data_IF_730242457306
#
_entry.id   IF_730242457306
#
_cell.length_a   1.000
_cell.length_b   1.000
_cell.length_c   1.000
_cell.angle_alpha   90.00
_cell.angle_beta   90.00
_cell.angle_gamma   90.00
#
_symmetry.space_group_name_H-M   'P 1'
#
loop_
_entity.id
_entity.type
_entity.pdbx_description
1 polymer ?
#
# COMPACT_ATOMS: atom_id res chain seq x y z
N UNK A 1 2.26 25.67 18.34
CA UNK A 1 1.38 25.59 20.11
C UNK A 1 0.97 27.26 20.34
N UNK A 2 1.47 28.02 19.22
CA UNK A 2 0.76 29.53 19.04
C UNK A 2 -0.23 29.69 18.12
N UNK A 3 -0.06 28.91 17.10
CA UNK A 3 -1.27 28.98 16.16
C UNK A 3 -2.56 28.26 15.78
N UNK A 4 -2.53 27.18 17.46
CA UNK A 4 -3.50 26.62 17.51
C UNK A 4 -4.14 27.29 18.67
N UNK A 5 -3.79 27.77 19.43
CA UNK A 5 -3.86 29.13 19.94
C UNK A 5 -5.10 30.45 19.61
N UNK A 6 -4.60 30.63 18.56
CA UNK A 6 -4.93 31.98 17.75
C UNK A 6 -6.36 31.22 16.68
N UNK A 7 -6.16 30.10 16.47
CA UNK A 7 -7.22 29.28 15.78
C UNK A 7 -8.37 28.88 16.70
N UNK A 8 -8.24 28.71 18.16
CA UNK A 8 -8.89 28.52 19.11
C UNK A 8 -9.42 30.03 19.26
N UNK A 9 -8.91 31.19 19.51
CA UNK A 9 -9.42 32.37 19.79
C UNK A 9 -10.53 33.05 18.91
N UNK A 10 -10.23 32.79 17.18
CA UNK A 10 -10.55 33.53 15.89
C UNK A 10 -11.70 32.43 15.47
N UNK A 11 -11.86 31.72 15.93
CA UNK A 11 -12.97 30.76 15.29
C UNK A 11 -14.29 30.27 16.51
N UNK A 12 -15.23 30.11 16.40
CA UNK A 12 -16.47 29.64 17.21
C UNK A 12 -16.24 28.28 17.24
N UNK A 13 -16.64 27.84 18.53
CA UNK A 13 -16.04 25.98 18.89
C UNK A 13 -16.53 25.37 17.76
N UNK A 14 -17.71 25.66 17.21
CA UNK A 14 -17.88 24.57 16.34
C UNK A 14 -17.01 24.48 14.96
N UNK A 15 -16.74 25.75 13.95
CA UNK A 15 -15.67 25.82 13.23
C UNK A 15 -14.11 25.57 13.75
N UNK A 16 -13.70 25.53 15.09
CA UNK A 16 -12.76 24.86 15.39
C UNK A 16 -13.09 23.49 15.11
N UNK A 17 -13.42 22.72 16.00
CA UNK A 17 -14.42 21.16 16.30
C UNK A 17 -14.21 20.80 14.43
N UNK A 18 -14.63 21.19 13.40
CA UNK A 18 -14.42 20.66 11.86
C UNK A 18 -13.57 20.88 11.65
N UNK A 19 -12.58 22.33 11.89
CA UNK A 19 -11.42 22.43 11.00
C UNK A 19 -10.67 21.68 11.58
N UNK A 20 -10.10 21.60 13.34
CA UNK A 20 -8.88 21.14 13.65
C UNK A 20 -9.15 19.83 14.50
N UNK A 21 -10.23 19.44 14.72
CA UNK A 21 -10.56 17.87 15.51
C UNK A 21 -11.01 17.05 14.49
N UNK A 22 -11.85 17.08 13.53
CA UNK A 22 -11.94 16.59 12.08
C UNK A 22 -10.63 16.17 11.62
N UNK A 23 -9.69 17.23 10.98
CA UNK A 23 -8.04 16.93 10.56
C UNK A 23 -7.33 16.03 11.95
N UNK A 24 -7.30 16.23 13.00
CA UNK A 24 -6.97 15.06 14.12
C UNK A 24 -7.49 13.73 14.12
N UNK A 25 -8.63 14.04 14.17
CA UNK A 25 -9.77 12.60 14.26
C UNK A 25 -8.90 11.82 12.88
N UNK A 26 -9.26 12.44 11.87
CA UNK A 26 -9.15 11.84 10.49
C UNK A 26 -7.16 11.32 10.81
N UNK A 27 -6.09 12.29 11.15
CA UNK A 27 -4.40 11.80 11.25
C UNK A 27 -4.66 10.65 12.24
N UNK A 28 -5.54 10.87 13.32
CA UNK A 28 -5.37 9.82 14.25
C UNK A 28 -5.96 8.25 13.65
N UNK A 29 -7.30 7.93 12.53
CA UNK A 29 -7.90 7.43 12.10
C UNK A 29 -6.81 6.39 10.75
N UNK A 30 -5.81 7.29 10.68
CA UNK A 30 -5.51 6.52 9.12
C UNK A 30 -5.03 5.75 8.88
N UNK A 31 -5.04 4.54 7.54
CA UNK A 31 -4.50 3.59 7.80
C UNK A 31 -3.13 3.23 7.67
N UNK A 32 -2.27 4.52 7.33
CA UNK A 32 -0.87 4.85 7.04
C UNK A 32 -0.82 5.55 8.04
N UNK A 33 -1.66 5.15 9.59
CA UNK A 33 -0.59 5.67 10.53
C UNK A 33 0.60 6.63 11.19
N UNK A 34 2.04 5.56 10.32
CA UNK A 34 3.03 5.78 10.43
C UNK A 34 3.51 6.72 9.44
N UNK A 35 2.87 7.05 8.11
CA UNK A 35 3.16 8.14 6.99
C UNK A 35 3.83 9.52 7.22
N UNK A 36 4.69 9.44 7.23
CA UNK A 36 4.93 11.27 7.73
C UNK A 36 5.66 11.74 5.93
N UNK A 37 5.05 12.78 5.62
CA UNK A 37 5.45 13.17 3.96
C UNK A 37 6.51 13.57 3.97
N UNK A 38 7.20 13.80 5.06
CA UNK A 38 8.60 14.76 4.72
C UNK A 38 9.79 13.85 4.98
N UNK A 39 9.43 12.47 5.41
CA UNK A 39 10.14 11.43 5.43
C UNK A 39 9.88 10.78 5.43
N UNK A 40 9.16 10.01 4.06
CA UNK A 40 8.65 9.28 3.43
C UNK A 40 8.70 9.49 1.49
N UNK A 41 8.43 10.61 1.47
CA UNK A 41 8.01 10.82 -0.05
C UNK A 41 9.69 11.91 -0.12
N UNK A 42 10.32 10.95 -0.77
CA UNK A 42 11.62 11.54 -1.41
C UNK A 42 12.42 10.88 -2.87
N UNK A 43 13.20 11.73 -3.65
CA UNK A 43 13.58 11.19 -4.82
C UNK A 43 14.96 10.46 -4.41
N UNK A 44 14.94 8.99 -4.80
CA UNK A 44 16.25 8.08 -4.65
C UNK A 44 17.18 9.05 -5.52
N UNK A 45 18.58 8.99 -4.75
CA UNK A 45 19.74 9.44 -5.59
C UNK A 45 19.96 7.97 -6.87
N UNK A 46 19.94 6.91 -5.83
CA UNK A 46 20.31 5.66 -6.46
C UNK A 46 19.36 4.74 -6.16
N UNK A 47 18.89 3.86 -7.48
CA UNK A 47 18.11 2.93 -7.54
C UNK A 47 18.79 1.51 -6.97
N UNK A 48 18.10 0.46 -6.52
CA UNK A 48 18.97 -0.76 -6.60
C UNK A 48 18.26 -1.25 -7.70
N UNK A 49 18.60 -2.62 -8.37
CA UNK A 49 18.11 -3.21 -9.37
C UNK A 49 17.41 -4.14 -9.13
N UNK A 50 17.02 -4.73 -7.71
CA UNK A 50 15.91 -5.67 -7.60
C UNK A 50 14.58 -4.75 -7.45
N UNK A 51 13.83 -5.24 -8.92
CA UNK A 51 12.96 -4.21 -9.00
C UNK A 51 11.97 -5.36 -8.89
N UNK A 52 10.64 -5.02 -8.34
CA UNK A 52 9.62 -5.54 -7.65
C UNK A 52 8.32 -4.96 -8.09
N UNK A 53 6.87 -5.70 -8.58
CA UNK A 53 5.45 -5.34 -8.41
C UNK A 53 4.35 -5.89 -7.40
N UNK A 54 4.07 -4.72 -7.04
CA UNK A 54 2.53 -4.85 -6.11
C UNK A 54 1.51 -4.75 -7.21
N UNK A 55 0.77 -5.77 -7.05
CA UNK A 55 -0.49 -5.62 -8.35
C UNK A 55 -1.86 -6.06 -7.12
N UNK A 56 -2.92 -4.68 -7.39
CA UNK A 56 -4.42 -4.85 -6.83
C UNK A 56 -5.09 -5.31 -8.07
N UNK A 57 -5.77 -6.41 -7.97
CA UNK A 57 -7.05 -6.33 -8.98
C UNK A 57 -8.17 -5.95 -8.71
N UNK A 58 -8.99 -5.02 -9.06
CA UNK A 58 -10.67 -4.00 -9.06
C UNK A 58 -10.96 -4.18 -10.04
N UNK A 59 -12.00 -4.31 -10.12
CA UNK A 59 -13.29 -3.91 -11.65
C UNK A 59 -13.18 -2.16 -11.74
N UNK A 60 -12.93 -1.41 -10.77
CA UNK A 60 -13.36 0.05 -10.70
C UNK A 60 -11.62 0.67 -11.32
N UNK A 61 -10.28 -0.07 -10.58
CA UNK A 61 -9.28 0.26 -10.54
C UNK A 61 -8.46 -0.94 -10.16
N UNK A 62 -7.38 -1.09 -11.70
CA UNK A 62 -6.46 -1.79 -11.92
C UNK A 62 -5.36 -1.08 -11.11
N UNK A 63 -4.77 -1.70 -10.84
CA UNK A 63 -3.60 -0.93 -9.97
C UNK A 63 -2.06 -1.66 -9.99
N UNK A 64 -1.05 -1.14 -9.83
CA UNK A 64 0.37 -1.59 -9.94
C UNK A 64 1.30 -0.69 -9.54
N UNK A 65 2.32 -1.02 -8.36
CA UNK A 65 3.14 -0.01 -7.86
C UNK A 65 4.30 -1.03 -8.18
N UNK A 66 5.61 0.15 -8.92
CA UNK A 66 6.95 -0.54 -8.79
C UNK A 66 7.98 0.03 -7.65
N UNK A 67 8.87 -1.36 -7.46
CA UNK A 67 9.11 -0.96 -6.39
C UNK A 67 10.57 -1.66 -6.43
N UNK A 68 11.79 -0.97 -5.83
CA UNK A 68 13.26 -1.35 -5.65
C UNK A 68 13.59 -1.76 -4.33
N UNK A 69 14.06 -3.00 -4.27
CA UNK A 69 14.19 -3.66 -2.67
C UNK A 69 15.97 -3.47 -2.46
N UNK A 70 16.34 -2.64 -1.54
CA UNK A 70 17.77 -2.45 -1.35
C UNK A 70 18.48 -3.86 -0.60
N UNK A 71 19.68 -3.81 -0.50
CA UNK A 71 20.24 -5.05 0.54
C UNK A 71 20.11 -5.06 1.86
N UNK A 72 19.63 -3.86 2.17
CA UNK A 72 19.48 -3.71 3.30
C UNK A 72 17.63 -3.88 3.79
N UNK A 73 17.13 -4.31 3.23
CA UNK A 73 15.65 -4.74 3.34
C UNK A 73 15.34 -3.23 3.22
N UNK A 74 15.17 -1.93 3.35
CA UNK A 74 14.53 -1.04 2.65
C UNK A 74 14.20 -1.21 1.24
N UNK A 75 12.47 -0.32 1.11
CA UNK A 75 11.91 -0.69 -0.34
C UNK A 75 11.65 0.77 -0.68
N UNK A 76 11.46 0.85 -1.67
CA UNK A 76 11.43 2.36 -2.52
C UNK A 76 10.59 2.18 -3.61
N UNK A 77 9.30 2.79 -3.27
CA UNK A 77 8.15 2.84 -4.78
C UNK A 77 8.80 3.76 -5.72
N UNK A 78 8.94 3.45 -6.89
CA UNK A 78 9.57 3.89 -7.64
C UNK A 78 8.60 4.98 -9.05
N UNK A 79 7.32 4.30 -9.31
CA UNK A 79 6.63 4.28 -10.08
C UNK A 79 5.28 3.55 -9.98
N UNK A 80 4.00 3.97 -10.35
CA UNK A 80 2.86 3.53 -10.57
C UNK A 80 2.12 3.79 -11.83
N UNK A 81 0.94 2.31 -11.97
CA UNK A 81 -0.07 2.55 -13.03
C UNK A 81 -1.77 2.30 -12.11
N UNK A 82 -2.25 3.42 -12.84
CA UNK A 82 -3.36 3.43 -12.18
C UNK A 82 -4.56 3.48 -13.08
N UNK A 83 -5.47 1.95 -13.61
CA UNK A 83 -6.58 2.31 -14.65
C UNK A 83 -7.52 2.19 -14.75
N UNK A 84 -8.82 3.16 -15.13
CA UNK A 84 -10.21 2.77 -14.66
C UNK A 84 -10.57 1.82 -16.12
N UNK A 85 -11.28 0.63 -15.51
CA UNK A 85 -12.32 0.12 -16.24
C UNK A 85 -11.19 -1.16 -17.37
N UNK A 86 -10.22 -1.54 -16.59
CA UNK A 86 -8.86 -1.86 -17.29
C UNK A 86 -9.10 -3.71 -17.20
N UNK A 87 -8.55 -4.34 -17.64
CA UNK A 87 -8.14 -5.51 -17.27
C UNK A 87 -6.99 -6.05 -17.20
N UNK A 88 -6.82 -7.56 -16.35
CA UNK A 88 -4.87 -8.18 -15.81
C UNK A 88 -4.71 -8.28 -17.23
N UNK A 89 -5.30 -8.66 -18.32
CA UNK A 89 -4.25 -8.92 -19.70
C UNK A 89 -3.90 -7.11 -19.98
N UNK A 90 -4.49 -6.04 -20.01
CA UNK A 90 -3.95 -5.09 -20.58
C UNK A 90 -3.59 -4.29 -19.82
N UNK A 91 -3.68 -4.24 -18.04
CA UNK A 91 -2.67 -4.22 -17.16
C UNK A 91 -0.62 -4.48 -17.18
N UNK A 92 -1.12 -5.82 -17.58
CA UNK A 92 0.23 -7.05 -17.59
C UNK A 92 1.15 -6.25 -19.42
N UNK A 93 0.45 -6.04 -19.93
CA UNK A 93 1.11 -5.57 -21.44
C UNK A 93 1.30 -3.86 -21.21
N UNK A 94 0.79 -3.23 -20.41
CA UNK A 94 1.20 -2.23 -19.83
C UNK A 94 2.60 -1.82 -19.06
N UNK A 95 2.58 -2.57 -17.68
CA UNK A 95 4.04 -3.11 -16.80
C UNK A 95 5.04 -3.46 -17.90
N UNK A 96 4.91 -4.40 -18.89
CA UNK A 96 5.83 -4.61 -19.55
C UNK A 96 6.81 -3.55 -20.85
N UNK A 97 5.73 -3.10 -21.00
CA UNK A 97 6.06 -1.53 -21.81
C UNK A 97 6.77 -0.26 -20.77
N UNK A 98 6.29 -0.42 -19.67
CA UNK A 98 6.96 0.73 -18.99
C UNK A 98 7.80 0.24 -18.24
N UNK A 99 7.81 -0.47 -17.67
CA UNK A 99 8.95 -1.54 -16.76
C UNK A 99 9.58 -3.20 -17.54
N UNK A 100 10.24 -2.42 -18.42
CA UNK A 100 10.67 -3.64 -19.33
C UNK A 100 12.10 -4.61 -18.35
N UNK A 101 11.86 -6.04 -18.38
CA UNK A 101 12.82 -6.49 -17.55
C UNK A 101 12.43 -6.96 -15.90
N UNK A 102 11.34 -6.46 -15.55
CA UNK A 102 11.01 -6.43 -14.21
C UNK A 102 10.11 -8.03 -14.90
N UNK A 103 10.12 -8.90 -14.04
CA UNK A 103 9.70 -9.94 -14.17
C UNK A 103 8.59 -10.52 -12.65
N UNK A 104 8.99 -9.65 -11.44
CA UNK A 104 8.45 -10.45 -10.26
C UNK A 104 6.88 -9.59 -9.73
N UNK A 105 6.23 -10.26 -9.54
CA UNK A 105 4.95 -9.76 -9.40
C UNK A 105 4.30 -10.28 -8.04
N UNK A 106 3.82 -9.10 -7.14
CA UNK A 106 3.02 -9.84 -5.87
C UNK A 106 1.98 -9.19 -5.36
N UNK A 107 0.94 -10.09 -6.46
CA UNK A 107 -0.53 -9.27 -6.54
C UNK A 107 -1.78 -9.97 -5.33
N UNK A 108 -2.87 -9.39 -5.19
CA UNK A 108 -3.50 -10.02 -4.60
C UNK A 108 -3.90 -11.35 -4.84
N UNK A 109 -3.86 -12.23 -3.62
CA UNK A 109 -4.00 -13.66 -4.00
C UNK A 109 -5.45 -14.45 -3.94
N UNK A 110 -6.32 -12.96 -3.72
CA UNK A 110 -7.73 -13.04 -4.67
C UNK A 110 -7.54 -13.64 -6.07
N UNK A 111 -7.02 -13.17 -6.69
CA UNK A 111 -6.38 -13.37 -8.11
C UNK A 111 -6.59 -14.60 -8.55
N UNK A 112 -6.26 -15.30 -7.89
CA UNK A 112 -6.36 -17.15 -8.24
C UNK A 112 -7.76 -17.48 -8.34
N UNK A 113 -8.72 -17.30 -8.18
CA UNK A 113 -10.15 -17.16 -8.68
C UNK A 113 -9.90 -17.31 -10.17
N UNK A 114 -10.50 -18.20 -10.53
CA UNK A 114 -11.10 -18.18 -12.20
C UNK A 114 -12.48 -17.17 -12.36
N UNK A 115 -12.17 -16.52 -13.83
CA UNK A 115 -13.40 -16.14 -13.72
C UNK A 115 -14.29 -16.95 -14.90
N UNK A 116 -15.88 -16.71 -14.64
CA UNK A 116 -16.54 -17.55 -14.79
C UNK A 116 -16.46 -16.68 -16.58
N UNK A 117 -15.84 -15.77 -17.28
CA UNK A 117 -15.82 -15.24 -18.47
C UNK A 117 -14.76 -15.68 -19.50
N UNK A 118 -13.35 -15.70 -18.45
CA UNK A 118 -12.26 -16.01 -19.44
C UNK A 118 -11.79 -17.71 -19.05
N UNK A 119 -12.18 -18.01 -17.98
CA UNK A 119 -11.41 -19.32 -17.69
C UNK A 119 -9.95 -19.52 -17.60
N UNK A 120 -9.94 -18.22 -17.07
CA UNK A 120 -8.51 -17.70 -16.72
C UNK A 120 -8.21 -16.79 -15.20
N UNK A 121 -7.34 -17.13 -14.18
CA UNK A 121 -7.36 -16.30 -13.22
C UNK A 121 -6.33 -15.67 -13.74
N UNK A 122 -6.46 -13.87 -12.40
CA UNK A 122 -5.68 -13.06 -13.07
C UNK A 122 -3.82 -13.50 -13.14
N UNK A 123 -3.70 -14.30 -11.77
CA UNK A 123 -2.65 -14.89 -11.70
C UNK A 123 -1.93 -15.37 -12.83
N UNK A 124 -3.00 -16.81 -13.26
CA UNK A 124 -2.63 -17.33 -15.04
C UNK A 124 -2.32 -15.92 -15.89
N UNK A 125 -3.00 -15.21 -15.89
CA UNK A 125 -2.77 -14.11 -17.08
C UNK A 125 -1.83 -13.61 -17.00
N UNK A 126 -0.75 -13.44 -15.90
CA UNK A 126 0.83 -12.32 -15.38
C UNK A 126 1.42 -13.59 -15.83
N UNK A 127 0.66 -14.63 -15.02
CA UNK A 127 2.21 -15.90 -16.00
C UNK A 127 2.28 -15.99 -17.43
N UNK A 128 1.19 -15.95 -18.13
CA UNK A 128 1.16 -15.78 -19.51
C UNK A 128 1.59 -14.89 -20.05
N UNK A 129 2.14 -14.02 -19.23
CA UNK A 129 2.70 -12.94 -19.55
C UNK A 129 4.61 -12.80 -19.13
N UNK A 130 4.88 -13.56 -18.77
CA UNK A 130 6.06 -14.15 -18.09
C UNK A 130 6.31 -13.94 -16.92
N UNK A 131 5.02 -13.40 -15.99
CA UNK A 131 5.82 -12.60 -14.58
C UNK A 131 5.71 -14.25 -14.06
N UNK A 132 6.66 -14.18 -12.75
CA UNK A 132 6.47 -14.82 -11.37
C UNK A 132 5.58 -14.27 -10.58
N UNK A 133 4.43 -15.05 -10.46
CA UNK A 133 3.79 -14.20 -9.58
C UNK A 133 3.92 -14.94 -8.18
N UNK A 134 4.01 -14.36 -6.98
CA UNK A 134 4.09 -14.72 -5.72
C UNK A 134 3.49 -14.16 -4.86
N UNK A 135 2.07 -14.94 -4.78
CA UNK A 135 1.21 -14.39 -4.01
C UNK A 135 0.71 -15.39 -2.04
N UNK A 136 0.10 -14.96 -1.60
CA UNK A 136 -0.26 -15.90 -0.63
C UNK A 136 -0.72 -16.88 -0.47
N UNK A 137 -0.93 -17.83 0.59
CA UNK A 137 -1.54 -19.18 0.05
C UNK A 137 -3.24 -18.66 0.59
N UNK A 138 -3.23 -17.70 1.78
CA UNK A 138 -4.54 -17.50 1.89
C UNK A 138 -4.59 -15.68 2.26
N UNK A 139 -5.39 -15.13 1.93
CA UNK A 139 -5.28 -13.23 1.94
C UNK A 139 -5.13 -12.98 3.47
N UNK A 140 -3.81 -12.30 3.57
CA UNK A 140 -4.19 -11.83 4.85
C UNK A 140 -4.57 -10.48 5.45
N UNK A 141 -5.20 -10.95 6.84
CA UNK A 141 -6.17 -9.79 6.82
C UNK A 141 -5.54 -8.51 6.91
N UNK A 142 -6.40 -7.37 6.91
CA UNK A 142 -6.10 -5.94 6.53
C UNK A 142 -5.64 -5.58 7.94
N UNK A 143 -5.07 -5.94 8.75
CA UNK A 143 -4.90 -5.55 9.81
C UNK A 143 -3.07 -5.86 10.48
N UNK A 144 -2.94 -7.05 9.55
CA UNK A 144 -1.52 -7.60 9.34
C UNK A 144 -0.88 -6.89 7.74
N UNK A 145 -1.50 -6.53 7.37
CA UNK A 145 -1.28 -5.67 6.30
C UNK A 145 -0.77 -4.69 6.42
N UNK A 146 -1.30 -3.75 7.17
CA UNK A 146 -1.01 -3.09 7.91
C UNK A 146 -0.24 -2.25 8.28
N UNK A 147 -0.11 -3.62 9.55
CA UNK A 147 0.77 -3.31 10.04
C UNK A 147 2.01 -3.62 9.87
N UNK A 148 2.36 -4.35 8.40
CA UNK A 148 3.55 -4.82 8.01
C UNK A 148 3.92 -3.54 7.48
N UNK A 149 3.08 -3.04 6.64
CA UNK A 149 3.01 -1.22 6.10
C UNK A 149 3.68 -0.53 7.75
N UNK A 150 3.19 -0.29 8.12
CA UNK A 150 3.85 0.65 9.23
C UNK A 150 4.74 0.40 9.38
N UNK A 151 5.08 -0.59 10.16
CA UNK A 151 6.04 -1.25 10.68
C UNK A 151 7.27 -1.06 9.34
N UNK A 152 7.23 -0.78 8.25
CA UNK A 152 8.41 -0.67 7.09
C UNK A 152 8.21 1.43 7.16
N UNK A 153 7.12 1.78 7.39
CA UNK A 153 6.89 3.49 6.84
C UNK A 153 7.87 3.88 8.65
N UNK A 154 7.92 3.14 9.70
CA UNK A 154 8.22 3.60 10.59
C UNK A 154 8.82 2.62 11.84
N UNK A 155 9.75 2.02 12.53
CA UNK A 155 9.53 0.86 13.23
C UNK A 155 8.92 1.53 14.68
N UNK A 156 9.49 0.73 15.69
CA UNK A 156 9.49 0.93 17.02
C UNK A 156 10.55 1.70 17.90
N UNK A 157 11.92 1.31 16.79
CA UNK A 157 12.88 2.68 16.72
C UNK A 157 13.20 3.43 16.37
N UNK A 158 12.47 3.87 15.67
CA UNK A 158 11.99 5.11 14.63
C UNK A 158 13.41 5.19 13.59
N UNK A 159 13.23 3.75 12.91
CA UNK A 159 13.99 3.32 11.96
C UNK A 159 12.87 3.21 10.72
N UNK A 160 13.21 4.38 9.36
CA UNK A 160 12.66 3.96 7.80
C UNK A 160 13.12 3.41 7.14
N UNK A 161 12.20 2.17 6.81
CA UNK A 161 12.58 1.24 5.61
C UNK A 161 11.38 1.34 4.71
N UNK A 162 10.97 2.55 4.59
CA UNK A 162 9.88 2.68 2.62
C UNK A 162 9.65 3.99 3.23
N UNK A 163 10.25 3.82 1.52
CA UNK A 163 10.08 5.28 0.69
C UNK A 163 9.23 5.20 -0.21
N UNK A 164 8.71 6.69 -0.92
CA UNK A 164 7.97 6.62 -1.88
C UNK A 164 8.62 8.04 -2.82
N UNK A 165 8.69 7.59 -4.53
CA UNK A 165 8.91 9.00 -5.30
C UNK A 165 7.74 9.50 -5.38
N UNK A 166 8.25 11.05 -5.43
CA UNK A 166 6.84 11.87 -5.72
C UNK A 166 6.24 12.25 -6.63
N UNK A 167 6.82 11.34 -7.99
CA UNK A 167 5.86 10.63 -9.05
C UNK A 167 4.65 9.69 -8.45
N UNK A 168 4.86 8.85 -7.70
CA UNK A 168 3.40 7.85 -7.16
C UNK A 168 2.99 8.80 -6.47
N UNK A 169 1.85 9.57 -7.31
CA UNK A 169 0.70 10.08 -6.53
C UNK A 169 -0.31 9.79 -5.88
N UNK A 170 -0.70 8.77 -6.82
CA UNK A 170 -2.08 7.84 -5.89
C UNK A 170 -1.38 7.02 -4.70
N UNK A 171 -0.31 6.24 -4.88
CA UNK A 171 0.32 6.09 -4.02
C UNK A 171 0.24 6.88 -2.65
N UNK A 172 0.64 7.76 -2.55
CA UNK A 172 0.90 9.10 -1.37
C UNK A 172 -0.38 9.50 -1.06
N UNK A 173 -1.37 10.10 -1.69
CA UNK A 173 -2.77 9.94 -1.82
C UNK A 173 -3.27 9.33 -0.48
N UNK A 174 -3.39 7.95 -1.09
CA UNK A 174 -3.80 6.94 -0.40
C UNK A 174 -3.16 6.67 1.29
N UNK A 175 -1.77 6.71 1.25
CA UNK A 175 -0.88 7.02 2.41
C UNK A 175 -1.61 8.10 3.29
N UNK A 176 -1.80 9.34 2.90
CA UNK A 176 -2.48 10.31 3.47
C UNK A 176 -3.78 10.41 4.14
N UNK A 177 -4.65 9.45 2.94
CA UNK A 177 -6.05 9.73 2.80
C UNK A 177 -6.83 8.43 3.76
N UNK A 178 -6.49 7.56 3.34
CA UNK A 178 -6.81 6.07 3.64
C UNK A 178 -7.71 5.93 5.02
N UNK A 179 -8.67 5.63 5.46
CA UNK A 179 -8.77 5.73 6.95
C UNK A 179 -9.12 4.44 7.42
N UNK A 180 -8.66 3.82 8.49
CA UNK A 180 -9.32 2.52 9.10
C UNK A 180 -10.94 2.35 8.95
N UNK A 181 -11.18 1.20 9.04
CA UNK A 181 -12.58 1.00 9.82
C UNK A 181 -13.02 0.52 11.23
N UNK A 182 -14.20 0.93 11.55
CA UNK A 182 -14.38 0.30 13.05
C UNK A 182 -13.84 -1.04 13.75
N UNK A 183 -13.64 -1.79 12.51
CA UNK A 183 -12.77 -3.19 13.30
C UNK A 183 -11.26 -2.89 12.88
N UNK A 184 -10.57 -2.13 12.27
CA UNK A 184 -8.73 -1.76 12.31
C UNK A 184 -8.96 -2.44 10.74
N UNK A 185 -10.03 -2.15 9.94
CA UNK A 185 -9.05 -2.86 8.99
C UNK A 185 -9.38 -1.93 7.68
N UNK A 186 -9.50 -1.68 6.31
CA UNK A 186 -9.36 -0.50 5.27
C UNK A 186 -10.80 0.07 5.44
N UNK A 187 -10.86 1.30 5.70
CA UNK A 187 -12.45 1.75 4.87
C UNK A 187 -12.22 1.49 3.24
N UNK A 188 -12.76 0.92 2.97
CA UNK A 188 -13.27 0.43 1.43
C UNK A 188 -14.66 1.78 1.22
N UNK A 189 -15.23 2.95 1.32
CA UNK A 189 -16.11 3.84 0.84
C UNK A 189 -15.91 4.29 0.37
N UNK A 190 -14.63 5.09 -0.05
CA UNK A 190 -14.35 6.22 -1.10
C UNK A 190 -13.69 5.10 -2.45
N UNK A 191 -14.31 5.18 -3.00
CA UNK A 191 -13.43 3.98 -4.65
C UNK A 191 -12.83 4.42 -5.55
N UNK A 192 -12.70 6.27 -4.96
CA UNK A 192 -10.91 6.75 -5.40
C UNK A 192 -9.62 6.66 -4.16
N UNK A 193 -9.85 5.61 -3.61
CA UNK A 193 -8.92 5.43 -2.65
C UNK A 193 -8.42 4.16 -2.51
N UNK A 194 -7.23 3.41 -1.99
CA UNK A 194 -7.26 1.88 -1.73
C UNK A 194 -6.29 1.44 -2.69
N UNK A 195 -6.30 1.94 -3.62
CA UNK A 195 -6.10 0.66 -4.73
C UNK A 195 -4.63 0.81 -5.00
N UNK A 196 -4.08 1.86 -4.78
CA UNK A 196 -2.46 1.73 -4.76
C UNK A 196 -1.91 1.51 -3.39
N UNK A 197 -2.69 1.31 -2.75
CA UNK A 197 -2.19 0.95 -0.96
C UNK A 197 -1.95 -0.30 -0.71
N UNK A 198 -3.64 -1.03 -1.66
CA UNK A 198 -3.70 -2.85 -1.15
C UNK A 198 -2.61 -3.41 -2.55
N UNK A 199 -2.13 -2.47 -3.48
CA UNK A 199 -0.95 -2.72 -4.47
C UNK A 199 0.10 -3.55 -3.66
N UNK A 200 0.25 -2.06 -2.48
CA UNK A 200 1.98 -1.60 -2.07
C UNK A 200 2.00 -3.01 -0.55
N UNK A 201 0.51 -2.91 -0.64
CA UNK A 201 0.43 -4.13 1.08
C UNK A 201 0.86 -5.41 0.75
N UNK A 202 0.24 -5.84 -0.48
CA UNK A 202 0.31 -7.31 -0.74
C UNK A 202 1.62 -7.43 -1.36
N UNK A 203 2.64 -6.72 -1.50
CA UNK A 203 4.20 -6.72 -1.59
C UNK A 203 4.56 -6.94 -0.35
N UNK A 204 4.39 -5.99 0.40
CA UNK A 204 5.04 -5.67 1.78
C UNK A 204 4.65 -7.29 2.43
N UNK A 205 3.58 -7.09 2.69
CA UNK A 205 3.08 -8.70 3.42
C UNK A 205 3.44 -9.64 3.31
N UNK A 206 3.69 -10.08 1.74
CA UNK A 206 4.00 -11.37 1.02
C UNK A 206 5.87 -11.46 1.54
N UNK A 207 6.50 -10.33 1.22
CA UNK A 207 8.29 -10.44 1.88
C UNK A 207 8.76 -10.65 3.31
N UNK A 208 7.45 -9.16 3.64
CA UNK A 208 7.56 -9.13 5.30
C UNK A 208 6.88 -9.31 6.46
N UNK A 209 6.22 -10.68 6.15
CA UNK A 209 4.92 -11.04 7.21
C UNK A 209 4.99 -10.34 8.53
N UNK A 210 4.00 -10.39 8.92
CA UNK A 210 3.84 -9.93 10.44
C UNK A 210 3.56 -11.67 11.00
N UNK A 211 4.61 -12.15 11.46
CA UNK A 211 4.52 -12.88 12.80
C UNK A 211 4.05 -13.23 13.72
N UNK A 212 2.99 -13.10 14.06
CA UNK A 212 2.43 -13.55 15.27
C UNK A 212 3.69 -15.47 16.57
N UNK A 213 4.45 -14.38 16.81
CA UNK A 213 4.65 -15.21 17.97
C UNK A 213 3.74 -16.11 18.78
N UNK A 214 3.77 -17.33 18.81
CA UNK A 214 2.81 -18.06 19.78
C UNK A 214 4.17 -18.24 20.89
N UNK A 215 3.04 -17.54 22.06
CA UNK A 215 3.91 -17.48 23.34
C UNK A 215 3.65 -19.22 23.39
N UNK A 216 4.59 -20.06 23.29
CA UNK A 216 4.92 -20.94 23.95
C UNK A 216 4.87 -21.09 25.48
N UNK A 217 3.35 -21.43 26.30
CA UNK A 217 3.68 -21.23 27.69
C UNK A 217 4.67 -22.45 28.27
N UNK A 218 5.72 -21.80 28.89
CA UNK A 218 6.72 -22.57 28.97
C UNK A 218 5.88 -23.01 30.82
N UNK A 219 5.21 -23.98 30.99
CA UNK A 219 4.99 -24.66 32.10
C UNK A 219 5.82 -25.00 33.05
N UNK A 220 5.98 -24.27 33.79
CA UNK A 220 7.34 -24.59 34.94
C UNK A 220 6.46 -26.06 35.77
#
# INVERSE_FOLDING_TARGET
>A
EKELELAKSNLDERAYRQEFMASFETAANRAAWAFDREKHVIKAEELSINFVIGIDFNVDYMSAVLACIYSDQTIHYVDEIRRRNSSTEALAIEMKSLWPGVTEGYPDPAGTARSTTSNRSDHQILRDHGYRVFAARSHPSHRDRLNALNRKLEDANGVVKMTVDPKCKYLIKDLEQVQRDRKGGIDKGNIELTHSLDAATYLISYKWPIVQRIATSIKW
#
